data_IF_732166247967
#
_entry.id   IF_732166247967
#
_cell.length_a   1.000
_cell.length_b   1.000
_cell.length_c   1.000
_cell.angle_alpha   90.00
_cell.angle_beta   90.00
_cell.angle_gamma   90.00
#
_symmetry.space_group_name_H-M   'P 1'
#
loop_
_entity.id
_entity.type
_entity.pdbx_description
1 polymer ?
#
# COMPACT_ATOMS: atom_id res chain seq x y z
N UNK A 1 28.73 9.86 7.83
CA UNK A 1 27.32 10.62 8.33
C UNK A 1 26.09 8.94 8.25
N UNK A 2 25.91 8.92 10.07
CA UNK A 2 24.71 7.85 10.00
C UNK A 2 23.55 8.45 9.59
N UNK A 3 22.66 8.08 9.53
CA UNK A 3 21.32 8.33 9.57
C UNK A 3 20.61 7.52 10.36
N UNK A 4 19.77 7.84 11.76
CA UNK A 4 19.12 7.07 12.95
C UNK A 4 17.97 7.49 13.11
N UNK A 5 17.24 8.31 11.67
CA UNK A 5 15.59 8.38 12.12
C UNK A 5 14.78 7.76 10.67
N UNK A 6 15.10 6.89 10.83
CA UNK A 6 14.63 5.91 9.84
C UNK A 6 12.94 6.05 9.95
N UNK A 7 12.43 6.39 11.10
CA UNK A 7 11.32 6.14 11.84
C UNK A 7 10.36 7.50 10.82
N UNK A 8 11.00 7.91 10.55
CA UNK A 8 10.28 9.41 9.17
C UNK A 8 9.48 8.65 8.09
N UNK A 9 10.62 7.44 7.75
CA UNK A 9 9.53 6.86 6.48
C UNK A 9 8.12 6.41 6.72
N UNK A 10 7.94 5.38 8.15
CA UNK A 10 6.34 5.48 8.17
C UNK A 10 5.79 6.34 8.77
N UNK A 11 6.15 7.15 9.20
CA UNK A 11 5.24 8.60 9.65
C UNK A 11 4.62 9.47 8.75
N UNK A 12 5.85 9.85 7.58
CA UNK A 12 5.47 10.26 6.78
C UNK A 12 4.12 9.99 6.07
N UNK A 13 4.39 8.39 5.73
CA UNK A 13 3.70 7.81 5.29
C UNK A 13 2.32 7.80 5.37
N UNK A 14 2.41 7.62 6.91
CA UNK A 14 0.63 7.55 7.81
C UNK A 14 0.48 9.12 7.99
N UNK A 15 1.01 9.97 7.06
CA UNK A 15 0.46 11.70 7.03
C UNK A 15 0.10 11.75 5.51
N UNK A 16 0.96 11.45 4.46
CA UNK A 16 0.70 11.44 3.47
C UNK A 16 -0.34 11.24 2.23
N UNK A 17 -0.92 9.15 2.96
CA UNK A 17 -1.71 8.88 2.39
C UNK A 17 -2.81 9.39 2.65
N UNK A 18 -3.63 9.86 4.02
CA UNK A 18 -4.50 10.48 4.27
C UNK A 18 -5.13 12.03 3.79
N UNK A 19 -3.39 12.56 3.50
CA UNK A 19 -3.49 13.86 2.63
C UNK A 19 -3.73 13.75 1.12
N UNK A 20 -3.25 12.58 0.56
CA UNK A 20 -3.36 11.79 -0.64
C UNK A 20 -4.88 11.83 -0.93
N UNK A 21 -5.92 11.01 -0.34
CA UNK A 21 -7.04 10.77 -0.35
C UNK A 21 -8.19 12.14 0.14
N UNK A 22 -7.78 12.61 1.21
CA UNK A 22 -8.60 14.05 1.17
C UNK A 22 -8.53 15.27 0.32
N UNK A 23 -7.62 15.21 -0.30
CA UNK A 23 -7.37 16.29 -1.33
C UNK A 23 -7.81 15.82 -2.67
N UNK A 24 -8.11 14.81 -2.90
CA UNK A 24 -7.78 13.88 -4.28
C UNK A 24 -9.84 13.97 -4.13
N UNK A 25 -10.49 13.56 -3.15
CA UNK A 25 -11.73 13.25 -2.89
C UNK A 25 -12.33 15.03 -2.34
N UNK A 26 -11.72 15.84 -1.74
CA UNK A 26 -11.78 17.28 -1.98
C UNK A 26 -11.78 18.31 -3.62
N UNK A 27 -11.18 17.65 -4.41
CA UNK A 27 -11.06 18.38 -5.57
C UNK A 27 -12.17 17.84 -6.72
N UNK A 28 -12.34 16.66 -6.40
CA UNK A 28 -13.54 15.88 -7.48
C UNK A 28 -14.40 16.30 -7.14
N UNK A 29 -14.79 16.32 -5.61
CA UNK A 29 -16.19 16.84 -5.32
C UNK A 29 -16.41 18.52 -5.46
N UNK A 30 -15.25 19.44 -5.54
CA UNK A 30 -15.39 20.98 -5.82
C UNK A 30 -15.97 21.30 -7.17
N UNK A 31 -15.22 20.29 -8.09
CA UNK A 31 -15.17 20.27 -9.50
C UNK A 31 -16.15 19.62 -9.81
N UNK A 32 -17.21 18.88 -8.92
CA UNK A 32 -18.71 17.91 -9.53
C UNK A 32 -17.89 17.21 -10.21
N UNK A 33 -16.91 16.06 -10.61
CA UNK A 33 -16.78 15.13 -11.11
C UNK A 33 -16.83 13.85 -10.60
N UNK A 34 -17.25 13.70 -9.73
CA UNK A 34 -18.03 12.11 -8.64
C UNK A 34 -19.41 12.79 -7.81
N UNK A 35 -19.93 11.77 -7.10
CA UNK A 35 -21.09 12.38 -6.31
C UNK A 35 -20.31 12.77 -4.46
N UNK A 36 -21.16 13.07 -3.82
CA UNK A 36 -20.24 13.32 -2.71
C UNK A 36 -20.54 11.92 -1.79
N UNK A 37 -21.09 10.84 -1.92
CA UNK A 37 -21.37 9.75 -1.67
C UNK A 37 -20.26 9.00 -1.88
N UNK A 38 -18.78 9.08 -0.58
CA UNK A 38 -17.68 8.07 -1.11
C UNK A 38 -17.91 7.43 -2.18
N UNK A 39 -17.30 7.99 -3.47
CA UNK A 39 -16.64 6.94 -4.64
C UNK A 39 -15.74 6.36 -4.43
N UNK A 40 -15.04 5.59 -4.88
CA UNK A 40 -13.67 4.52 -5.34
C UNK A 40 -12.85 6.26 -5.26
N UNK A 41 -12.12 5.91 -4.63
CA UNK A 41 -10.47 6.93 -4.85
C UNK A 41 -10.06 6.97 -6.46
N UNK A 42 -10.11 5.68 -7.13
CA UNK A 42 -9.70 5.79 -8.02
C UNK A 42 -11.31 6.82 -8.86
N UNK A 43 -11.68 6.45 -8.66
CA UNK A 43 -13.32 7.18 -9.49
C UNK A 43 -12.86 8.85 -9.43
N UNK A 44 -12.66 9.22 -8.18
CA UNK A 44 -12.21 11.14 -7.46
C UNK A 44 -10.92 10.75 -8.37
N UNK A 45 -9.61 10.01 -8.86
CA UNK A 45 -8.60 10.57 -9.25
C UNK A 45 -8.58 10.26 -10.90
N UNK A 46 -9.86 9.81 -11.58
CA UNK A 46 -10.26 10.04 -12.54
C UNK A 46 -10.18 11.11 -13.87
N UNK A 47 -10.20 12.19 -13.36
CA UNK A 47 -10.38 13.77 -14.13
C UNK A 47 -8.96 14.18 -13.84
N UNK A 48 -9.35 15.75 -14.83
CA UNK A 48 -7.99 16.60 -14.86
C UNK A 48 -8.31 17.41 -14.10
N UNK A 49 -7.86 18.34 -12.66
CA UNK A 49 -6.59 18.07 -12.18
C UNK A 49 -6.45 17.21 -11.03
N UNK A 50 -7.26 16.03 -10.87
CA UNK A 50 -7.04 15.33 -9.51
C UNK A 50 -6.30 14.02 -9.83
N UNK A 51 -6.71 13.60 -11.27
CA UNK A 51 -5.78 12.72 -12.36
C UNK A 51 -4.23 13.08 -11.71
N UNK A 52 -3.41 14.37 -11.94
CA UNK A 52 -2.23 14.43 -12.01
C UNK A 52 -2.34 14.63 -10.62
N UNK A 53 -2.62 14.51 -9.77
CA UNK A 53 -2.69 15.37 -8.24
C UNK A 53 -2.26 13.66 -7.34
N UNK A 54 -3.30 12.76 -8.06
CA UNK A 54 -3.41 11.68 -7.79
C UNK A 54 -1.75 11.08 -7.82
N UNK A 55 -1.47 10.79 -9.14
CA UNK A 55 -0.47 10.10 -9.93
C UNK A 55 0.87 10.64 -9.68
N UNK A 56 1.06 12.16 -8.97
CA UNK A 56 2.48 12.57 -7.93
C UNK A 56 2.45 11.97 -6.77
N UNK A 57 1.11 12.38 -5.86
CA UNK A 57 1.25 12.16 -4.76
C UNK A 57 1.49 10.56 -4.35
N UNK A 58 0.60 9.35 -5.13
CA UNK A 58 0.20 8.22 -4.57
C UNK A 58 1.71 7.72 -5.70
N UNK A 59 2.30 8.15 -6.26
CA UNK A 59 3.74 7.50 -7.03
C UNK A 59 4.71 7.72 -5.80
N UNK A 60 4.60 9.20 -5.25
CA UNK A 60 5.62 9.68 -3.89
C UNK A 60 5.81 8.42 -2.83
N UNK A 61 3.85 8.39 -2.47
CA UNK A 61 3.76 7.57 -1.27
C UNK A 61 4.29 5.79 -1.63
N UNK A 62 4.22 5.91 -2.78
CA UNK A 62 4.98 4.49 -3.41
C UNK A 62 6.40 4.23 -3.17
N UNK A 63 6.96 5.49 -3.13
CA UNK A 63 8.34 5.62 -3.09
C UNK A 63 8.57 5.63 -1.54
N UNK A 64 8.22 6.48 -0.95
CA UNK A 64 8.28 5.83 0.86
C UNK A 64 7.32 4.74 1.48
N UNK A 65 6.87 4.07 0.75
CA UNK A 65 6.36 2.81 1.08
C UNK A 65 7.51 1.41 0.48
N UNK A 66 7.80 2.01 -0.33
CA UNK A 66 9.15 0.82 -1.05
C UNK A 66 10.14 1.13 -0.17
N UNK A 67 10.89 2.59 0.24
CA UNK A 67 11.21 2.65 1.43
C UNK A 67 11.28 1.63 2.75
N UNK A 68 10.33 1.80 3.30
CA UNK A 68 9.88 1.43 4.57
C UNK A 68 10.11 -0.34 4.31
N UNK A 69 9.68 -0.57 3.40
CA UNK A 69 9.63 -2.65 3.26
C UNK A 69 11.02 -3.09 2.73
N UNK A 70 11.77 -2.01 2.59
CA UNK A 70 13.18 -2.04 1.84
C UNK A 70 14.18 -2.21 3.16
N UNK A 71 14.21 -1.06 4.12
CA UNK A 71 14.47 -1.05 5.56
C UNK A 71 13.95 -1.85 6.34
N UNK A 72 12.98 -2.62 6.22
CA UNK A 72 11.98 -4.04 6.91
C UNK A 72 12.70 -5.08 6.41
N UNK A 73 13.45 -5.29 5.46
CA UNK A 73 13.90 -6.13 4.66
C UNK A 73 15.55 -6.52 5.32
N UNK A 74 15.98 -5.37 5.33
CA UNK A 74 17.65 -5.01 5.64
C UNK A 74 17.68 -5.48 7.06
N UNK A 75 16.58 -5.12 7.95
CA UNK A 75 16.54 -5.13 9.56
C UNK A 75 16.35 -6.74 9.62
N UNK A 76 15.43 -7.47 9.24
CA UNK A 76 15.34 -8.94 9.49
C UNK A 76 16.39 -9.43 9.13
N UNK A 77 16.79 -9.62 7.81
CA UNK A 77 18.55 -10.25 7.38
C UNK A 77 19.77 -9.77 8.67
N UNK A 78 19.49 -8.71 9.07
CA UNK A 78 20.97 -7.87 10.04
C UNK A 78 20.37 -8.90 11.16
N UNK A 79 18.93 -9.01 11.80
CA UNK A 79 18.65 -9.81 12.99
C UNK A 79 18.81 -11.67 13.12
N UNK A 80 19.21 -12.15 12.00
CA UNK A 80 19.07 -13.60 11.00
C UNK A 80 20.14 -13.08 11.78
N UNK A 81 21.08 -12.87 11.11
CA UNK A 81 22.43 -12.97 10.55
C UNK A 81 23.15 -13.03 12.37
N UNK A 82 22.89 -12.18 13.19
CA UNK A 82 23.16 -11.77 14.29
C UNK A 82 22.91 -12.90 15.35
N UNK A 83 21.82 -13.00 15.21
CA UNK A 83 20.83 -14.16 16.44
C UNK A 83 20.44 -15.34 15.67
N UNK A 84 20.87 -15.73 14.52
CA UNK A 84 20.39 -17.57 14.02
C UNK A 84 19.14 -18.10 14.28
N UNK A 85 17.88 -16.50 14.02
CA UNK A 85 16.72 -17.10 14.59
C UNK A 85 15.87 -17.95 14.18
N UNK A 86 15.65 -18.59 12.63
CA UNK A 86 14.99 -19.91 11.94
C UNK A 86 15.69 -19.85 10.64
N UNK A 87 15.91 -21.01 10.35
CA UNK A 87 16.34 -21.72 8.94
C UNK A 87 15.04 -20.85 7.57
N UNK A 88 13.94 -21.06 8.46
CA UNK A 88 12.33 -20.28 7.31
C UNK A 88 12.34 -19.08 7.65
N UNK A 89 13.43 -17.67 8.04
CA UNK A 89 12.68 -16.45 8.14
C UNK A 89 13.32 -15.75 6.85
N UNK A 90 14.50 -16.20 6.45
CA UNK A 90 15.11 -15.20 5.12
C UNK A 90 13.95 -15.86 4.14
N UNK A 91 13.04 -16.74 3.94
CA UNK A 91 12.73 -17.16 2.80
C UNK A 91 11.43 -16.50 3.33
N UNK A 92 10.59 -16.06 4.69
CA UNK A 92 9.70 -15.34 4.40
C UNK A 92 10.37 -13.89 4.29
N UNK A 93 10.99 -13.79 4.69
CA UNK A 93 11.74 -12.07 3.99
C UNK A 93 12.11 -11.78 2.72
N UNK A 94 12.62 -12.56 2.27
CA UNK A 94 12.32 -12.71 0.41
C UNK A 94 10.78 -12.43 0.02
N UNK A 95 10.09 -13.37 0.24
CA UNK A 95 8.94 -13.44 0.02
C UNK A 95 7.99 -12.38 0.10
N UNK A 96 8.00 -11.61 1.60
CA UNK A 96 7.23 -10.53 2.11
C UNK A 96 8.39 -9.60 0.81
N UNK A 97 9.36 -9.31 1.08
CA UNK A 97 9.60 -8.11 -0.08
C UNK A 97 9.52 -7.73 -1.15
N UNK A 98 9.51 -9.53 -1.77
CA UNK A 98 8.98 -9.36 -3.22
C UNK A 98 7.52 -9.27 -3.54
N UNK A 99 6.75 -9.51 -2.63
CA UNK A 99 5.43 -9.47 -2.52
C UNK A 99 4.74 -8.11 -2.42
N UNK A 100 5.95 -6.90 -1.25
CA UNK A 100 6.12 -5.74 -1.63
C UNK A 100 6.30 -4.74 -2.12
N UNK A 101 7.23 -5.38 -3.68
CA UNK A 101 7.68 -4.61 -4.57
C UNK A 101 6.63 -4.81 -6.19
N UNK A 102 6.18 -6.20 -5.82
CA UNK A 102 4.63 -6.21 -6.76
C UNK A 102 3.63 -5.70 -6.28
N UNK A 103 3.11 -5.25 -5.28
CA UNK A 103 2.12 -4.71 -4.64
C UNK A 103 2.40 -3.35 -5.13
N UNK A 104 3.92 -2.40 -4.93
CA UNK A 104 4.13 -1.21 -5.26
C UNK A 104 4.42 -0.63 -6.89
N UNK A 105 4.46 -1.77 -7.73
CA UNK A 105 4.60 -1.74 -9.28
C UNK A 105 3.00 -1.74 -9.57
N UNK A 106 2.00 -2.66 -8.79
CA UNK A 106 0.48 -2.51 -9.16
C UNK A 106 0.10 -1.00 -9.07
N UNK A 107 0.69 -0.34 -7.44
CA UNK A 107 0.20 1.10 -7.00
C UNK A 107 0.39 1.81 -8.09
N UNK A 108 1.77 1.80 -8.78
CA UNK A 108 2.48 2.64 -9.84
C UNK A 108 1.61 2.99 -11.04
N UNK A 109 0.60 1.41 -11.35
CA UNK A 109 -0.09 1.30 -12.46
C UNK A 109 -1.48 2.22 -11.89
N UNK A 110 -1.99 1.65 -11.11
CA UNK A 110 -2.89 2.18 -10.56
C UNK A 110 -2.87 4.10 -10.21
N UNK A 111 -1.72 4.32 -9.90
CA UNK A 111 -1.54 6.00 -10.01
C UNK A 111 -1.38 6.77 -12.01
N UNK A 112 -1.09 6.04 -12.36
CA UNK A 112 -0.60 6.50 -13.88
C UNK A 112 -1.64 5.98 -14.55
N UNK A 113 -1.90 5.00 -14.67
CA UNK A 113 -3.12 4.74 -15.61
C UNK A 113 -5.04 4.35 -14.85
N UNK A 114 -5.46 5.58 -15.58
CA UNK A 114 -6.98 6.03 -14.56
C UNK A 114 -7.71 5.17 -15.10
N UNK A 115 -9.04 4.21 -14.39
CA UNK A 115 -9.75 3.63 -14.45
C UNK A 115 -10.61 4.19 -15.72
N UNK A 116 -10.92 5.19 -15.72
CA UNK A 116 -12.18 5.41 -16.88
C UNK A 116 -11.30 5.54 -18.47
N UNK A 117 -9.51 5.95 -18.54
CA UNK A 117 -9.50 6.29 -19.92
C UNK A 117 -8.64 4.49 -20.26
N UNK A 118 -8.39 3.44 -18.96
CA UNK A 118 -8.09 2.57 -19.02
C UNK A 118 -8.83 1.18 -17.98
N UNK A 119 -9.75 1.24 -18.31
CA UNK A 119 -10.31 -0.04 -17.16
C UNK A 119 -9.31 -0.46 -17.19
N UNK A 120 -8.97 -1.97 -17.63
CA UNK A 120 -8.62 -3.12 -17.41
C UNK A 120 -7.16 -3.10 -16.79
N UNK A 121 -6.77 -1.88 -17.54
CA UNK A 121 -5.33 -1.69 -16.57
C UNK A 121 -4.74 -1.56 -15.34
N UNK A 122 -5.98 -0.72 -15.33
CA UNK A 122 -5.95 0.14 -14.00
C UNK A 122 -6.72 -0.94 -13.06
N UNK A 123 -7.51 -1.98 -13.25
CA UNK A 123 -8.27 -3.17 -12.46
C UNK A 123 -6.92 -3.83 -12.14
N UNK A 124 -6.56 -4.56 -13.26
CA UNK A 124 -5.13 -5.07 -13.19
C UNK A 124 -4.38 -4.57 -12.26
N UNK A 125 -3.99 -3.38 -12.50
CA UNK A 125 -2.43 -2.73 -11.39
C UNK A 125 -3.67 -2.72 -9.83
N UNK A 126 -4.64 -2.36 -9.24
CA UNK A 126 -5.26 -2.46 -8.14
C UNK A 126 -5.63 -3.73 -7.53
N UNK A 127 -5.47 -4.76 -9.12
CA UNK A 127 -5.63 -6.33 -7.81
C UNK A 127 -4.37 -6.89 -7.64
N UNK A 128 -3.26 -6.34 -8.40
CA UNK A 128 -1.39 -6.80 -8.12
C UNK A 128 -1.17 -5.53 -6.68
N UNK A 129 -1.54 -4.41 -6.46
CA UNK A 129 -1.42 -3.20 -5.64
C UNK A 129 -2.28 -4.00 -4.31
N UNK A 130 -3.33 -4.12 -4.13
CA UNK A 130 -4.36 -5.06 -2.88
C UNK A 130 -3.88 -6.28 -2.77
N UNK A 131 -3.80 -7.22 -3.49
CA UNK A 131 -3.61 -8.58 -3.68
C UNK A 131 -1.99 -8.99 -2.78
N UNK A 132 -1.24 -8.62 -3.65
CA UNK A 132 0.44 -8.24 -3.09
C UNK A 132 0.55 -7.78 -1.93
N UNK A 133 -0.02 -6.72 -1.64
CA UNK A 133 0.20 -5.52 -0.27
C UNK A 133 -0.21 -6.65 0.84
N UNK A 134 -1.98 -6.81 0.48
CA UNK A 134 -2.52 -7.95 1.81
C UNK A 134 -1.50 -9.24 2.06
N UNK A 135 -0.98 -10.06 1.27
CA UNK A 135 0.31 -11.29 1.07
C UNK A 135 1.63 -10.60 1.68
N UNK A 136 1.80 -9.60 1.42
CA UNK A 136 3.19 -8.59 1.97
C UNK A 136 3.21 -8.83 3.55
N UNK A 137 1.20 -7.73 3.91
CA UNK A 137 1.37 -7.83 5.05
C UNK A 137 0.95 -8.63 6.26
N UNK A 138 0.67 -10.24 5.49
CA UNK A 138 0.32 -11.38 6.58
C UNK A 138 1.93 -11.73 6.46
N UNK A 139 2.76 -11.93 5.89
CA UNK A 139 4.11 -12.72 5.91
C UNK A 139 4.97 -11.43 7.06
N UNK A 140 5.03 -10.14 6.55
CA UNK A 140 5.17 -9.14 7.80
C UNK A 140 4.82 -9.85 9.32
N UNK A 141 3.59 -10.08 9.78
CA UNK A 141 2.64 -9.89 10.61
C UNK A 141 3.60 -11.56 11.36
N UNK A 142 3.61 -12.13 10.83
CA UNK A 142 4.51 -13.44 11.29
C UNK A 142 5.74 -13.30 11.26
N UNK A 143 6.68 -12.70 10.42
CA UNK A 143 7.92 -12.02 10.64
C UNK A 143 8.07 -11.21 12.03
N UNK A 144 7.05 -10.50 12.02
CA UNK A 144 7.14 -10.22 13.47
C UNK A 144 7.16 -10.50 14.57
N UNK A 145 6.32 -11.73 14.51
CA UNK A 145 6.28 -12.60 15.63
C UNK A 145 8.02 -13.43 15.87
N UNK A 146 8.80 -13.42 14.49
CA UNK A 146 9.96 -14.73 14.63
C UNK A 146 10.62 -13.86 15.01
N UNK A 147 11.09 -12.07 14.50
CA UNK A 147 12.10 -11.61 15.03
C UNK A 147 11.84 -11.16 16.98
N UNK A 148 10.65 -11.40 17.43
CA UNK A 148 10.33 -10.82 18.88
C UNK A 148 11.24 -11.94 19.37
N UNK A 149 11.93 -11.88 20.82
CA UNK A 149 11.75 -10.68 21.64
C UNK A 149 12.82 -9.79 21.12
N UNK A 150 13.62 -9.94 20.30
CA UNK A 150 14.63 -9.09 19.67
C UNK A 150 14.53 -7.69 19.32
N UNK A 151 13.40 -7.48 18.25
CA UNK A 151 12.80 -6.36 18.18
C UNK A 151 11.22 -6.48 18.23
N UNK A 152 11.03 -4.77 18.58
CA UNK A 152 8.92 -4.81 18.23
C UNK A 152 9.01 -5.42 19.74
N UNK A 153 7.40 -5.27 20.10
CA UNK A 153 7.09 -5.99 21.06
C UNK A 153 5.76 -6.95 21.22
N UNK A 154 4.86 -7.50 21.84
CA UNK A 154 4.01 -8.43 21.56
C UNK A 154 2.63 -7.67 21.58
N UNK A 155 1.98 -7.10 21.98
CA UNK A 155 1.17 -6.01 21.48
C UNK A 155 1.06 -5.61 20.43
N UNK A 156 2.40 -4.69 19.88
CA UNK A 156 2.41 -4.16 18.69
C UNK A 156 2.25 -5.36 17.41
N UNK A 157 2.67 -6.49 17.75
CA UNK A 157 2.83 -7.97 16.85
C UNK A 157 1.38 -8.27 16.99
N UNK A 158 0.32 -8.26 17.98
CA UNK A 158 -1.05 -8.39 17.83
C UNK A 158 -1.74 -7.80 16.87
N UNK A 159 -1.47 -6.60 17.52
CA UNK A 159 -2.20 -5.41 16.53
C UNK A 159 -2.03 -5.58 14.78
N UNK A 160 -0.77 -5.72 14.66
CA UNK A 160 -0.44 -6.15 13.28
C UNK A 160 -1.25 -7.22 12.56
N UNK A 161 -1.55 -8.41 13.48
CA UNK A 161 -2.68 -9.60 12.85
C UNK A 161 -4.01 -8.84 13.26
N UNK A 162 -3.92 -8.49 13.90
CA UNK A 162 -5.65 -7.69 13.75
C UNK A 162 -5.68 -6.87 12.06
N UNK A 163 -5.01 -6.21 12.46
CA UNK A 163 -5.26 -5.52 11.07
C UNK A 163 -4.59 -5.96 9.54
N UNK A 164 -4.42 -6.98 10.04
CA UNK A 164 -3.80 -7.70 8.58
C UNK A 164 -5.23 -8.59 8.33
N UNK A 165 -5.98 -8.56 9.41
CA UNK A 165 -7.48 -9.44 9.02
C UNK A 165 -8.59 -8.65 9.13
N UNK A 166 -8.32 -7.56 9.54
CA UNK A 166 -9.39 -6.59 8.71
C UNK A 166 -8.69 -6.29 6.97
N UNK A 167 -7.85 -6.65 6.82
CA UNK A 167 -7.11 -6.10 5.58
C UNK A 167 -7.73 -7.21 4.62
N UNK A 168 -7.16 -8.31 4.57
CA UNK A 168 -7.96 -9.57 4.43
C UNK A 168 -9.03 -9.48 4.16
N UNK A 169 -10.21 -9.25 4.92
CA UNK A 169 -11.59 -9.26 4.69
C UNK A 169 -11.88 -8.04 3.70
N UNK A 170 -11.36 -7.01 3.75
CA UNK A 170 -11.84 -5.49 3.38
C UNK A 170 -11.47 -5.97 1.57
N UNK A 171 -10.16 -6.21 1.53
CA UNK A 171 -9.93 -7.05 -0.04
C UNK A 171 -10.46 -7.87 -0.71
N UNK A 172 -11.05 -9.00 0.35
CA UNK A 172 -11.89 -9.45 -0.46
C UNK A 172 -13.24 -8.81 -0.65
N UNK A 173 -13.83 -8.12 -0.01
CA UNK A 173 -14.89 -7.18 -0.02
C UNK A 173 -14.45 -6.60 -1.00
N UNK A 174 -13.90 -5.84 -1.47
CA UNK A 174 -13.77 -4.55 -2.39
C UNK A 174 -13.73 -5.73 -3.43
N UNK A 175 -12.90 -6.75 -3.88
CA UNK A 175 -12.91 -7.62 -5.12
C UNK A 175 -14.08 -8.10 -5.45
N UNK A 176 -14.77 -9.26 -4.28
CA UNK A 176 -15.95 -9.24 -4.71
C UNK A 176 -17.14 -8.80 -5.14
N UNK A 177 -17.45 -7.12 -4.48
CA UNK A 177 -18.11 -6.76 -4.40
C UNK A 177 -18.29 -5.74 -5.58
N UNK A 178 -16.97 -5.33 -5.78
CA UNK A 178 -16.45 -4.39 -6.86
C UNK A 178 -16.94 -5.69 -8.40
N UNK A 179 -16.51 -6.24 -8.70
CA UNK A 179 -17.05 -7.49 -9.59
C UNK A 179 -18.51 -7.68 -9.88
N UNK A 180 -19.06 -8.01 -8.85
CA UNK A 180 -21.11 -7.37 -8.42
C UNK A 180 -21.43 -6.59 -8.64
N UNK A 181 -20.76 -5.17 -8.67
CA UNK A 181 -21.27 -4.03 -8.91
C UNK A 181 -21.76 -4.02 -10.57
N UNK A 182 -20.10 -4.24 -11.28
CA UNK A 182 -19.74 -3.61 -11.98
C UNK A 182 -20.68 -4.95 -13.52
N UNK A 183 -20.57 -6.24 -13.31
CA UNK A 183 -21.19 -7.28 -13.89
C UNK A 183 -23.04 -6.74 -13.64
N UNK A 184 -23.77 -5.99 -12.64
CA UNK A 184 -25.11 -5.85 -12.39
C UNK A 184 -24.97 -3.59 -13.50
N UNK A 185 -24.02 -3.43 -13.31
CA UNK A 185 -24.63 -2.19 -14.26
C UNK A 185 -24.88 -1.89 -15.12
N UNK A 186 -25.47 -0.55 -15.54
CA UNK A 186 -26.45 -0.68 -16.19
C UNK A 186 -26.39 0.88 -16.72
N UNK A 187 -25.81 2.05 -16.15
CA UNK A 187 -26.03 3.46 -15.99
C UNK A 187 -24.74 3.75 -17.53
N UNK A 188 -24.87 4.83 -17.19
CA UNK A 188 -23.65 5.39 -19.11
C UNK A 188 -22.45 6.43 -18.19
N UNK A 189 -22.44 6.67 -16.74
CA UNK A 189 -21.13 7.17 -16.35
C UNK A 189 -20.91 6.81 -14.84
N UNK A 190 -20.51 5.78 -14.81
CA UNK A 190 -19.23 5.01 -13.54
C UNK A 190 -18.78 5.99 -12.63
N UNK A 191 -18.35 7.00 -12.73
CA UNK A 191 -18.20 7.98 -12.08
C UNK A 191 -19.11 8.64 -11.33
N UNK A 192 -20.32 8.53 -11.62
CA UNK A 192 -21.63 9.15 -11.13
C UNK A 192 -22.39 7.75 -10.58
N UNK A 193 -22.25 6.67 -10.13
CA UNK A 193 -22.97 5.79 -9.91
C UNK A 193 -24.14 6.08 -9.03
N UNK A 194 -25.67 5.72 -9.37
CA UNK A 194 -26.85 6.22 -8.97
C UNK A 194 -27.08 4.91 -8.21
N UNK A 195 -28.27 5.08 -7.52
CA UNK A 195 -28.97 3.47 -6.82
C UNK A 195 -30.02 2.45 -8.16
N UNK A 196 -30.09 3.72 -9.12
CA UNK A 196 -31.14 2.89 -10.12
C UNK A 196 -29.89 2.43 -11.43
N UNK A 197 -28.69 2.59 -11.48
CA UNK A 197 -28.00 1.92 -12.36
C UNK A 197 -27.66 0.40 -12.53
N UNK A 198 -28.13 0.07 -10.92
CA UNK A 198 -27.73 -1.07 -10.88
C UNK A 198 -26.24 -1.30 -10.04
N UNK A 199 -26.05 -2.57 -9.28
CA UNK A 199 -25.08 -2.87 -8.45
C UNK A 199 -24.72 -1.97 -7.40
N UNK A 200 -25.52 -0.78 -7.27
CA UNK A 200 -24.89 0.21 -6.56
C UNK A 200 -24.62 0.31 -4.86
N UNK A 201 -25.78 -0.78 -4.61
CA UNK A 201 -25.37 -1.65 -3.04
C UNK A 201 -23.75 -2.20 -2.81
N UNK A 202 -23.71 -2.74 -4.27
CA UNK A 202 -22.09 -3.99 -4.36
C UNK A 202 -21.30 -2.59 -4.52
N UNK A 203 -21.18 -1.63 -5.03
CA UNK A 203 -20.39 -0.59 -5.50
C UNK A 203 -19.86 0.29 -4.18
N UNK A 204 -21.18 0.70 -3.30
CA UNK A 204 -20.96 1.09 -2.18
C UNK A 204 -20.08 0.54 -1.19
N UNK A 205 -20.44 -1.05 -0.86
CA UNK A 205 -19.86 -1.96 0.04
C UNK A 205 -18.23 -2.05 -0.43
N UNK A 206 -18.00 -1.95 -1.77
CA UNK A 206 -16.79 -2.06 -2.40
C UNK A 206 -15.50 -0.88 -1.88
N UNK A 207 -16.19 0.09 -2.73
CA UNK A 207 -15.62 1.28 -2.02
C UNK A 207 -15.14 1.89 -0.53
N UNK A 208 -16.26 1.63 0.32
CA UNK A 208 -16.20 1.61 1.64
C UNK A 208 -15.06 0.39 2.00
N UNK A 209 -15.23 -0.53 1.39
CA UNK A 209 -14.06 -1.61 1.31
C UNK A 209 -12.73 -1.12 1.41
N UNK A 210 -12.21 -0.50 -0.08
CA UNK A 210 -11.46 -0.07 -0.89
C UNK A 210 -10.71 1.17 0.39
N UNK A 211 -11.52 1.91 0.98
CA UNK A 211 -11.16 3.05 2.01
C UNK A 211 -10.65 2.59 3.15
N UNK A 212 -11.64 1.61 3.98
CA UNK A 212 -10.86 0.70 5.45
C UNK A 212 -9.38 -0.12 4.97
N UNK A 213 -9.59 -0.80 3.07
CA UNK A 213 -8.16 -1.54 3.33
C UNK A 213 -6.78 -0.23 3.06
N UNK A 214 -7.61 0.58 2.64
CA UNK A 214 -6.01 1.86 2.05
C UNK A 214 -5.80 2.17 3.56
N UNK A 215 -6.34 2.18 4.66
CA UNK A 215 -6.62 2.54 5.92
C UNK A 215 -5.44 1.58 6.52
N UNK A 216 -5.76 0.73 6.64
CA UNK A 216 -5.40 -0.45 7.16
C UNK A 216 -4.07 -1.04 6.92
N UNK A 217 -4.02 -0.74 5.68
CA UNK A 217 -2.19 -1.06 5.10
C UNK A 217 -1.69 0.43 5.39
N UNK A 218 -2.24 1.40 5.27
CA UNK A 218 -1.31 2.50 5.95
C UNK A 218 -1.22 2.37 7.70
N UNK A 219 -1.80 1.76 8.11
CA UNK A 219 -1.83 1.80 9.50
C UNK A 219 -1.01 0.76 10.06
N UNK A 220 -0.92 -0.53 9.32
CA UNK A 220 0.33 -1.45 9.22
C UNK A 220 1.78 -0.84 9.07
N UNK A 221 1.94 -0.36 7.83
CA UNK A 221 2.92 0.28 7.41
C UNK A 221 3.53 1.58 8.82
N UNK A 222 2.71 1.84 9.13
CA UNK A 222 3.01 3.11 10.28
C UNK A 222 3.36 2.18 11.23
N UNK A 223 2.99 1.21 11.75
CA UNK A 223 3.35 0.52 13.22
C UNK A 223 4.96 0.15 12.95
N UNK A 224 5.92 0.08 12.35
CA UNK A 224 6.68 0.10 11.78
C UNK A 224 7.62 0.75 12.58
N UNK A 225 7.31 2.18 12.45
CA UNK A 225 7.62 3.11 12.71
C UNK A 225 8.75 3.20 14.58
N UNK A 226 7.79 2.50 15.42
CA UNK A 226 8.33 2.39 16.48
C UNK A 226 9.58 0.99 16.63
N UNK A 227 9.52 0.26 15.39
CA UNK A 227 10.83 -0.24 15.62
C UNK A 227 12.24 0.57 14.90
N UNK A 228 11.78 1.29 13.83
CA UNK A 228 12.43 2.34 12.88
C UNK A 228 13.58 3.09 13.72
N UNK A 229 12.85 3.34 14.63
CA UNK A 229 13.73 4.48 15.88
C UNK A 229 15.00 3.49 16.41
N UNK A 230 15.00 2.57 15.92
CA UNK A 230 16.38 1.69 16.14
C UNK A 230 17.57 1.13 15.10
N UNK A 231 17.24 1.66 14.27
CA UNK A 231 17.92 1.48 13.10
C UNK A 231 18.39 2.58 12.75
N UNK A 232 19.75 2.01 11.71
CA UNK A 232 21.03 2.82 11.85
C UNK A 232 21.48 2.81 10.18
N UNK A 233 21.46 3.76 9.55
CA UNK A 233 21.76 3.90 8.32
C UNK A 233 22.98 4.29 7.46
N UNK A 234 24.00 3.74 7.64
CA UNK A 234 25.18 3.60 6.83
C UNK A 234 25.51 4.12 5.64
N UNK A 235 26.14 4.92 5.35
CA UNK A 235 26.32 5.34 3.77
C UNK A 235 26.80 4.15 2.87
N UNK A 236 26.45 4.35 1.64
CA UNK A 236 26.75 2.92 0.88
C UNK A 236 28.22 2.77 0.48
N UNK A 237 29.09 2.08 0.69
CA UNK A 237 30.52 2.03 0.66
C UNK A 237 30.29 1.90 -1.48
N UNK A 238 31.42 2.94 -2.06
CA UNK A 238 31.25 3.00 -3.75
C UNK A 238 32.71 2.78 -3.67
N UNK A 239 33.14 1.89 -4.39
CA UNK A 239 34.23 1.11 -4.87
C UNK A 239 34.18 1.02 -6.47
N UNK A 240 35.45 1.97 -7.31
CA UNK A 240 35.52 2.11 -8.33
C UNK A 240 36.36 0.60 -8.89
N UNK A 241 36.17 0.29 -10.21
CA UNK A 241 37.17 -0.87 -10.51
C UNK A 241 38.29 0.20 -11.51
N UNK A 242 39.37 -0.28 -11.26
CA UNK A 242 40.23 0.41 -12.19
C UNK A 242 40.08 -0.44 -13.25
N UNK A 243 40.24 0.39 -14.35
CA UNK A 243 40.21 0.09 -15.60
C UNK A 243 42.11 0.50 -16.11
N UNK A 244 42.83 -1.35 -15.99
CA UNK A 244 43.46 -1.40 -16.59
C UNK A 244 43.69 -1.31 -18.12
N UNK A 245 44.15 -0.01 -18.73
CA UNK A 245 44.33 0.21 -19.96
C UNK A 245 45.15 -0.37 -20.72
N UNK A 246 44.51 -1.46 -22.03
CA UNK A 246 45.54 -2.39 -22.46
C UNK A 246 46.12 -1.61 -23.98
#
# INVERSE_FOLDING_TARGET
MVFTKAYIFPALLGIWIPLTVLIVYTVAVLTNHVTPVLPYLSDAGSWAPESCIFGIMFTLGNLIWFTIIYLRFRQVEDLQSKYQLSSILNKLNNYSFYAGIISILGGLIVANFQVRQTFFVHLTGAAICFGFGTVCQALQAIISFKVYPHVGNRLLNISRVIVTLLSVITCTSTSVCAILSFSQYKGNDMNKWKPDDGGYTFHVISAVSEYILIATTTINLVSFAEEFKYIEIHKPIITNQVIDDK
#
